data_IF_069615255732
#
_entry.id   IF_069615255732
#
_cell.length_a   1.000
_cell.length_b   1.000
_cell.length_c   1.000
_cell.angle_alpha   90.00
_cell.angle_beta   90.00
_cell.angle_gamma   90.00
#
_symmetry.space_group_name_H-M   'P 1'
#
loop_
_entity.id
_entity.type
_entity.pdbx_description
1 polymer ?
#
# COMPACT_ATOMS: atom_id res chain seq x y z
N UNK A 1 -8.58 15.11 -6.37
CA UNK A 1 -8.15 16.45 -5.58
C UNK A 1 -6.71 16.53 -5.61
N UNK A 2 -5.99 15.21 -5.01
CA UNK A 2 -4.63 16.05 -4.75
C UNK A 2 -3.70 16.64 -6.04
N UNK A 3 -4.25 16.13 -7.29
CA UNK A 3 -3.34 16.67 -8.38
C UNK A 3 -3.54 18.22 -8.67
N UNK A 4 -4.53 18.64 -7.33
CA UNK A 4 -4.11 19.98 -7.49
C UNK A 4 -4.54 20.70 -8.67
N UNK A 5 -4.41 22.50 -9.38
CA UNK A 5 -4.45 22.76 -10.81
C UNK A 5 -4.59 21.59 -12.13
N UNK A 6 -5.73 22.28 -13.21
CA UNK A 6 -5.55 21.60 -13.94
C UNK A 6 -4.70 21.47 -14.95
N UNK A 7 -3.55 22.50 -14.82
CA UNK A 7 -2.30 22.49 -15.35
C UNK A 7 -1.44 21.61 -15.17
N UNK A 8 -1.59 20.78 -14.05
CA UNK A 8 -0.84 18.96 -13.48
C UNK A 8 -1.17 17.89 -14.12
N UNK A 9 -2.41 18.27 -15.27
CA UNK A 9 -3.07 17.13 -16.02
C UNK A 9 -2.26 16.71 -16.96
N UNK A 10 -1.69 17.83 -17.27
CA UNK A 10 -0.37 17.55 -17.98
C UNK A 10 0.33 16.44 -17.74
N UNK A 11 1.11 16.52 -16.51
CA UNK A 11 1.70 15.59 -15.60
C UNK A 11 1.46 13.79 -15.78
N UNK A 12 -0.02 14.19 -16.27
CA UNK A 12 -0.31 13.09 -15.57
C UNK A 12 -0.70 12.27 -17.27
N UNK A 13 -0.79 12.95 -18.07
CA UNK A 13 -1.16 13.00 -19.32
C UNK A 13 0.34 12.39 -20.20
N UNK A 14 1.52 12.85 -20.04
CA UNK A 14 2.89 12.32 -19.92
C UNK A 14 2.72 11.10 -19.58
N UNK A 15 3.27 10.69 -18.42
CA UNK A 15 3.09 9.60 -17.72
C UNK A 15 2.09 8.54 -18.57
N UNK A 16 0.93 8.86 -19.01
CA UNK A 16 0.11 8.20 -19.52
C UNK A 16 0.32 7.31 -21.11
N UNK A 17 0.72 8.59 -21.52
CA UNK A 17 1.70 7.90 -22.45
C UNK A 17 2.79 7.18 -22.50
N UNK A 18 3.73 7.45 -22.10
CA UNK A 18 4.62 6.92 -21.56
C UNK A 18 4.46 5.46 -20.64
N UNK A 19 3.58 5.24 -19.95
CA UNK A 19 3.24 3.92 -19.74
C UNK A 19 2.49 3.19 -20.77
N UNK A 20 1.84 3.97 -21.82
CA UNK A 20 0.94 2.92 -22.61
C UNK A 20 -0.08 2.53 -22.07
N UNK A 21 -1.07 4.10 -20.85
CA UNK A 21 -2.01 3.36 -20.13
C UNK A 21 -2.93 4.52 -20.44
N UNK A 22 -4.49 4.29 -19.96
CA UNK A 22 -5.07 5.04 -20.19
C UNK A 22 -5.45 6.19 -18.63
N UNK A 23 -5.78 6.87 -18.89
CA UNK A 23 -6.17 7.98 -17.81
C UNK A 23 -7.47 7.58 -17.39
N UNK A 24 -7.69 7.69 -16.18
CA UNK A 24 -9.05 7.75 -15.49
C UNK A 24 -8.97 8.62 -14.02
N UNK A 25 -10.11 8.80 -13.66
CA UNK A 25 -9.87 10.23 -12.20
C UNK A 25 -10.75 9.84 -11.32
N UNK A 26 -10.66 10.54 -10.21
CA UNK A 26 -11.73 10.08 -9.12
C UNK A 26 -13.04 11.25 -9.11
N UNK A 27 -14.15 11.02 -8.45
CA UNK A 27 -15.22 11.43 -8.82
C UNK A 27 -15.05 13.44 -8.94
N UNK A 28 -14.32 13.66 -7.57
CA UNK A 28 -14.47 15.34 -7.24
C UNK A 28 -13.26 15.66 -8.91
N UNK A 29 -13.10 14.77 -9.40
CA UNK A 29 -12.05 15.42 -10.85
C UNK A 29 -12.94 15.39 -12.13
N UNK A 30 -14.14 14.45 -11.57
CA UNK A 30 -14.82 14.61 -12.93
C UNK A 30 -16.52 15.40 -12.73
N UNK A 31 -16.78 15.23 -11.65
CA UNK A 31 -17.57 16.23 -11.01
C UNK A 31 -17.60 17.47 -10.74
N UNK A 32 -16.90 17.43 -10.10
CA UNK A 32 -16.52 19.11 -9.30
C UNK A 32 -15.87 20.39 -9.77
N UNK A 33 -14.32 19.31 -10.40
CA UNK A 33 -13.07 19.66 -10.97
C UNK A 33 -13.90 20.16 -12.64
N UNK A 34 -14.33 19.01 -13.15
CA UNK A 34 -14.26 19.03 -14.52
C UNK A 34 -13.41 18.62 -15.30
N UNK A 35 -11.99 18.37 -14.50
CA UNK A 35 -10.85 18.06 -15.61
C UNK A 35 -10.84 17.06 -16.69
N UNK A 36 -11.42 16.35 -16.13
CA UNK A 36 -12.29 14.86 -16.86
C UNK A 36 -13.53 14.24 -17.08
N UNK A 37 -14.20 14.08 -18.56
CA UNK A 37 -15.20 13.68 -18.47
C UNK A 37 -15.84 12.66 -17.42
N UNK A 38 -17.14 12.44 -17.30
CA UNK A 38 -17.45 11.57 -16.62
C UNK A 38 -17.71 9.79 -16.60
N UNK A 39 -17.36 9.57 -18.30
CA UNK A 39 -16.81 8.13 -18.37
C UNK A 39 -15.46 7.82 -17.98
N UNK A 40 -14.38 8.95 -17.21
CA UNK A 40 -13.18 8.43 -17.20
C UNK A 40 -13.01 8.07 -15.47
N UNK A 41 -14.28 8.58 -14.90
CA UNK A 41 -15.30 8.45 -13.70
C UNK A 41 -14.26 7.43 -13.07
N UNK A 42 -13.43 6.38 -12.09
CA UNK A 42 -13.09 5.23 -11.28
C UNK A 42 -14.44 5.20 -10.55
N UNK A 43 -14.79 3.92 -10.22
CA UNK A 43 -15.24 4.40 -8.20
C UNK A 43 -16.63 3.57 -8.22
N UNK A 44 -17.68 3.00 -7.22
CA UNK A 44 -18.27 2.39 -7.14
C UNK A 44 -19.47 2.95 -7.87
N UNK A 45 -20.25 3.94 -8.06
CA UNK A 45 -20.76 4.49 -9.10
C UNK A 45 -20.18 5.06 -10.34
N UNK A 46 -18.93 4.65 -10.40
CA UNK A 46 -18.34 5.20 -12.18
C UNK A 46 -18.20 3.89 -12.66
N UNK A 47 -16.71 4.14 -13.25
CA UNK A 47 -16.66 2.78 -14.39
C UNK A 47 -15.56 2.12 -13.06
N UNK A 48 -15.66 0.75 -13.26
CA UNK A 48 -14.69 -0.64 -12.99
C UNK A 48 -13.54 -0.81 -13.42
N UNK A 49 -12.47 -0.25 -12.83
CA UNK A 49 -11.29 -0.89 -13.13
C UNK A 49 -10.85 -2.36 -13.51
N UNK A 50 -10.45 -2.68 -14.51
CA UNK A 50 -10.06 -4.02 -14.79
C UNK A 50 -8.57 -4.26 -15.46
N UNK A 51 -7.35 -4.50 -14.86
CA UNK A 51 -6.24 -4.43 -15.46
C UNK A 51 -5.05 -4.87 -14.53
N UNK A 52 -3.72 -5.01 -15.22
CA UNK A 52 -3.00 -5.01 -14.28
C UNK A 52 -2.07 -4.20 -13.29
N UNK A 53 -2.46 -3.04 -14.17
CA UNK A 53 -1.67 -1.68 -12.86
C UNK A 53 -2.67 -0.83 -12.95
N UNK A 54 -2.76 -0.58 -11.81
CA UNK A 54 -3.63 1.11 -11.18
C UNK A 54 -2.90 1.61 -10.73
N UNK A 55 -2.40 2.89 -11.30
CA UNK A 55 -1.59 3.74 -10.48
C UNK A 55 -2.83 5.53 -9.98
N UNK A 56 -2.74 5.39 -8.65
CA UNK A 56 -3.52 6.34 -8.19
C UNK A 56 -2.47 7.14 -7.62
N UNK A 57 -2.80 8.46 -7.97
CA UNK A 57 -1.66 9.98 -7.77
C UNK A 57 -2.83 10.71 -7.28
N UNK A 58 -2.28 11.05 -6.36
CA UNK A 58 -3.07 12.09 -5.56
C UNK A 58 -4.34 11.66 -4.97
N UNK A 59 -4.96 10.28 -5.24
CA UNK A 59 -6.17 9.68 -4.43
C UNK A 59 -6.10 9.22 -3.20
N UNK A 60 -6.99 10.07 -2.13
CA UNK A 60 -7.19 9.43 -0.69
C UNK A 60 -7.73 7.73 -0.58
N UNK A 61 -8.36 7.16 -1.78
CA UNK A 61 -8.35 5.73 -1.11
C UNK A 61 -10.12 5.83 -0.26
N UNK A 62 -10.56 6.85 -0.91
CA UNK A 62 -12.01 6.40 -0.26
C UNK A 62 -12.93 5.17 -0.59
N UNK A 63 -13.47 4.72 0.54
CA UNK A 63 -14.36 3.33 0.06
C UNK A 63 -14.75 3.05 -1.33
N UNK A 64 -15.38 4.26 -1.59
CA UNK A 64 -15.98 4.23 -3.00
C UNK A 64 -15.40 3.95 -3.99
N UNK A 65 -14.30 5.16 -4.25
CA UNK A 65 -13.19 4.64 -4.97
C UNK A 65 -12.25 3.38 -4.89
N UNK A 66 -11.83 2.99 -3.81
CA UNK A 66 -11.28 1.53 -3.61
C UNK A 66 -11.99 0.37 -4.28
N UNK A 67 -13.79 0.27 -4.30
CA UNK A 67 -14.85 -0.58 -4.72
C UNK A 67 -14.47 -0.35 -6.47
N UNK A 68 -14.40 0.47 -7.04
CA UNK A 68 -14.13 0.61 -8.38
C UNK A 68 -12.85 -0.22 -8.73
N UNK A 69 -11.82 -0.08 -7.94
CA UNK A 69 -10.10 -0.53 -8.50
C UNK A 69 -9.80 -2.21 -8.04
N UNK A 70 -10.94 -2.39 -7.30
CA UNK A 70 -10.82 -4.05 -6.12
C UNK A 70 -10.15 -5.40 -7.52
N UNK A 71 -10.60 -4.87 -8.69
CA UNK A 71 -10.18 -5.99 -9.57
C UNK A 71 -8.67 -5.42 -10.21
N UNK A 72 -8.08 -4.97 -9.83
CA UNK A 72 -6.63 -4.44 -10.18
C UNK A 72 -5.43 -5.26 -9.78
N UNK A 73 -4.69 -5.64 -10.64
CA UNK A 73 -3.67 -6.71 -9.84
C UNK A 73 -2.88 -6.48 -9.41
N UNK A 74 -2.54 -4.78 -9.69
CA UNK A 74 -0.96 -4.53 -8.97
C UNK A 74 -1.73 -2.70 -8.57
N UNK A 75 -1.45 -2.21 -7.41
CA UNK A 75 -2.36 -1.00 -6.86
C UNK A 75 -0.89 -0.59 -6.74
N UNK A 76 -0.62 0.57 -7.39
CA UNK A 76 0.33 1.68 -7.05
C UNK A 76 0.10 3.19 -6.77
N UNK A 77 0.61 3.74 -5.65
CA UNK A 77 0.02 5.04 -4.92
C UNK A 77 0.89 5.42 -4.29
N UNK A 78 0.45 7.02 -4.75
CA UNK A 78 1.43 8.10 -4.76
C UNK A 78 0.30 9.37 -4.04
N UNK A 79 0.77 9.87 -2.49
CA UNK A 79 0.30 10.27 -1.54
C UNK A 79 0.66 11.28 -0.79
N UNK A 80 0.99 12.55 -0.66
CA UNK A 80 1.59 13.13 0.59
C UNK A 80 1.64 13.09 1.43
N UNK A 81 -0.12 12.88 1.72
CA UNK A 81 -0.69 11.45 3.04
C UNK A 81 -0.42 10.46 3.27
N UNK A 82 0.53 10.47 4.04
CA UNK A 82 1.12 8.84 4.71
C UNK A 82 0.18 8.29 5.40
N UNK A 83 -0.95 8.61 6.24
CA UNK A 83 -2.18 8.75 6.48
C UNK A 83 -3.47 8.20 5.51
N UNK A 84 -2.90 8.18 4.15
CA UNK A 84 -3.88 7.92 3.56
C UNK A 84 -4.08 6.39 3.29
N UNK A 85 -5.53 6.21 3.11
CA UNK A 85 -6.72 4.75 2.98
C UNK A 85 -5.66 4.36 1.98
N UNK A 86 -5.47 5.13 0.74
CA UNK A 86 -5.33 4.19 -0.72
C UNK A 86 -3.86 3.72 -0.30
N UNK A 87 -3.07 3.82 0.89
CA UNK A 87 -1.77 2.95 1.58
C UNK A 87 -2.57 1.53 1.82
N UNK A 88 -3.29 1.79 2.44
CA UNK A 88 -3.47 0.32 3.18
C UNK A 88 -4.35 -0.67 2.06
N UNK A 89 -4.22 -0.39 1.15
CA UNK A 89 -5.13 -1.18 -0.07
C UNK A 89 -4.13 -1.35 -1.50
N UNK A 90 -2.93 -0.26 -1.15
CA UNK A 90 -2.01 -0.99 -2.72
C UNK A 90 -0.83 -1.67 -2.24
N UNK A 91 -0.28 -2.24 -3.46
CA UNK A 91 0.88 -2.89 -3.24
C UNK A 91 2.43 -2.17 -3.40
N UNK A 92 2.23 -0.84 -3.44
CA UNK A 92 3.38 -0.29 -3.69
C UNK A 92 3.19 1.04 -3.12
N UNK A 93 3.51 1.85 -2.59
CA UNK A 93 3.25 2.94 -2.10
C UNK A 93 4.31 4.05 -2.04
N UNK A 94 4.61 5.69 -2.63
CA UNK A 94 5.34 6.56 -2.13
C UNK A 94 4.29 7.79 -1.58
N UNK A 95 5.32 8.29 -0.48
CA UNK A 95 5.18 9.52 0.31
C UNK A 95 5.76 10.73 -0.11
N UNK A 96 5.06 11.66 -0.75
CA UNK A 96 5.32 12.33 -1.39
C UNK A 96 4.59 13.19 -2.20
N UNK A 97 5.19 14.26 -3.05
CA UNK A 97 4.19 15.40 -4.17
C UNK A 97 4.33 14.93 -5.20
N UNK A 98 2.61 14.33 -6.07
CA UNK A 98 2.63 14.12 -7.21
C UNK A 98 3.19 14.89 -8.48
N UNK A 99 3.56 16.19 -8.33
CA UNK A 99 4.27 17.00 -9.30
C UNK A 99 6.03 16.79 -9.14
N UNK A 100 6.91 16.46 -8.13
CA UNK A 100 7.78 16.14 -7.64
C UNK A 100 7.83 14.61 -8.71
N UNK A 101 7.50 13.85 -8.56
CA UNK A 101 7.24 12.27 -8.32
C UNK A 101 6.96 11.75 -9.86
N UNK A 102 5.86 12.70 -10.47
CA UNK A 102 5.42 11.78 -11.88
C UNK A 102 6.38 12.31 -12.78
N UNK A 103 7.28 13.56 -12.58
CA UNK A 103 8.33 13.90 -13.63
C UNK A 103 9.62 12.78 -13.95
N UNK A 104 9.92 12.21 -12.34
CA UNK A 104 10.62 11.68 -12.20
C UNK A 104 10.40 10.10 -12.65
N UNK A 105 8.99 9.96 -12.17
CA UNK A 105 8.62 8.28 -12.93
C UNK A 105 8.30 8.29 -14.31
N UNK A 106 7.90 9.09 -15.05
CA UNK A 106 8.05 9.73 -16.49
C UNK A 106 9.08 9.33 -16.97
N UNK A 107 10.25 9.97 -16.90
CA UNK A 107 11.63 10.07 -17.45
C UNK A 107 12.49 8.70 -16.73
N UNK A 108 12.00 7.40 -15.83
CA UNK A 108 12.29 6.48 -15.69
C UNK A 108 11.92 5.52 -16.53
N UNK A 109 10.47 5.55 -16.96
CA UNK A 109 9.66 5.01 -18.05
C UNK A 109 10.34 5.05 -19.19
N UNK A 110 10.79 6.37 -19.65
CA UNK A 110 11.49 6.38 -20.98
C UNK A 110 12.82 5.94 -21.23
N UNK A 111 12.53 4.63 -22.37
CA UNK A 111 13.58 4.02 -22.93
C UNK A 111 13.78 3.90 -24.15
N UNK A 112 13.23 5.65 -24.60
CA UNK A 112 13.58 5.78 -26.29
C UNK A 112 12.70 5.10 -27.04
N UNK A 113 12.20 4.15 -26.85
CA UNK A 113 11.85 2.97 -27.60
C UNK A 113 10.03 3.49 -28.26
N UNK A 114 9.77 3.05 -29.31
CA UNK A 114 8.24 3.22 -29.39
C UNK A 114 7.28 2.56 -28.63
N UNK A 115 6.62 2.88 -27.97
CA UNK A 115 6.04 2.32 -27.08
C UNK A 115 4.92 1.41 -27.45
N UNK A 116 5.30 0.15 -27.43
CA UNK A 116 4.20 -1.40 -27.74
C UNK A 116 2.86 -0.97 -27.57
N UNK A 117 1.72 -1.40 -28.54
CA UNK A 117 0.51 -1.97 -27.86
C UNK A 117 0.50 -2.59 -27.15
N UNK A 118 -0.74 -2.08 -25.65
CA UNK A 118 -0.46 -3.38 -24.54
C UNK A 118 -1.33 -4.42 -25.48
N UNK A 119 -0.63 -5.79 -25.01
CA UNK A 119 -0.80 -6.90 -24.97
C UNK A 119 -2.38 -7.27 -24.57
N UNK A 120 -2.97 -8.20 -24.86
CA UNK A 120 -4.41 -8.89 -24.44
C UNK A 120 -3.99 -8.49 -22.91
N UNK A 121 -5.28 -8.63 -22.08
CA UNK A 121 -5.08 -8.22 -20.95
C UNK A 121 -5.47 -9.63 -20.34
N UNK A 122 -4.02 -10.43 -19.35
CA UNK A 122 -4.24 -11.50 -18.94
C UNK A 122 -4.45 -11.28 -17.53
N UNK A 123 -5.39 -11.43 -16.72
CA UNK A 123 -5.90 -11.79 -14.89
C UNK A 123 -4.52 -12.62 -15.05
N UNK A 124 -3.77 -11.58 -14.06
CA UNK A 124 -2.72 -12.31 -13.11
C UNK A 124 -3.40 -12.30 -11.63
N UNK A 125 -3.31 -13.57 -10.88
CA UNK A 125 -3.30 -13.42 -9.57
C UNK A 125 -2.63 -12.34 -8.68
N UNK A 126 -3.39 -11.41 -7.98
CA UNK A 126 -2.90 -10.74 -6.94
C UNK A 126 -2.25 -11.31 -6.37
N UNK A 127 -0.29 -10.62 -6.17
CA UNK A 127 0.54 -11.45 -4.80
C UNK A 127 -0.14 -10.46 -3.45
N UNK A 128 -1.31 -11.10 -2.86
CA UNK A 128 -0.75 -10.12 -1.55
C UNK A 128 0.50 -10.32 -0.63
N UNK A 129 0.89 -9.44 -0.46
CA UNK A 129 1.88 -9.47 0.96
C UNK A 129 1.81 -9.94 1.76
N UNK A 130 2.29 -11.04 1.95
CA UNK A 130 2.86 -11.97 3.42
C UNK A 130 2.46 -11.29 4.31
N UNK A 131 1.53 -10.75 5.32
CA UNK A 131 1.96 -10.29 6.44
C UNK A 131 2.55 -11.15 7.27
N UNK A 132 3.82 -10.47 7.68
CA UNK A 132 4.80 -11.38 8.67
C UNK A 132 3.49 -11.41 9.84
N UNK A 133 3.52 -13.44 10.09
CA UNK A 133 2.94 -13.10 11.49
C UNK A 133 3.77 -12.34 12.54
N UNK A 134 3.01 -11.68 13.59
CA UNK A 134 3.98 -11.65 14.81
C UNK A 134 4.44 -12.87 15.52
N UNK A 135 5.85 -13.03 15.66
CA UNK A 135 6.46 -14.09 16.12
C UNK A 135 5.84 -13.74 17.91
N UNK A 136 5.45 -14.90 18.16
CA UNK A 136 4.72 -14.71 19.85
C UNK A 136 5.38 -16.01 20.34
N UNK A 137 5.72 -15.98 21.74
CA UNK A 137 5.98 -17.13 22.55
C UNK A 137 5.24 -17.52 23.41
N UNK A 138 4.58 -18.44 24.10
CA UNK A 138 3.77 -18.81 24.95
C UNK A 138 4.30 -19.95 26.09
N UNK A 139 4.49 -19.52 27.22
CA UNK A 139 4.72 -20.02 28.21
C UNK A 139 3.90 -21.16 28.44
N UNK A 140 4.08 -22.49 28.71
CA UNK A 140 3.61 -23.80 28.75
C UNK A 140 3.34 -23.91 30.31
N UNK A 141 3.99 -23.62 31.12
CA UNK A 141 3.04 -23.44 32.72
C UNK A 141 1.38 -22.73 32.96
N UNK A 142 1.87 -21.21 32.54
CA UNK A 142 0.36 -20.09 32.84
C UNK A 142 -0.08 -19.97 31.51
N UNK A 143 0.25 -19.95 30.09
CA UNK A 143 0.08 -19.42 29.05
C UNK A 143 0.55 -17.88 28.84
N UNK A 144 1.23 -17.33 29.74
CA UNK A 144 2.03 -15.77 29.12
C UNK A 144 2.74 -16.19 27.66
N UNK A 145 2.01 -14.56 27.21
CA UNK A 145 1.79 -14.54 25.67
C UNK A 145 3.19 -13.43 25.34
N UNK A 146 4.70 -13.71 25.19
CA UNK A 146 5.52 -13.07 24.80
C UNK A 146 5.40 -12.71 23.53
N UNK A 147 5.40 -11.36 22.52
CA UNK A 147 5.38 -11.05 21.74
C UNK A 147 6.22 -10.52 21.43
N UNK A 148 7.57 -10.95 20.78
CA UNK A 148 8.80 -9.95 20.16
C UNK A 148 8.59 -8.42 19.82
N UNK A 149 7.57 -7.92 18.87
CA UNK A 149 6.93 -6.41 18.81
C UNK A 149 6.58 -5.55 19.77
N UNK A 150 6.16 -6.25 20.53
CA UNK A 150 5.78 -5.66 22.32
C UNK A 150 6.78 -5.59 23.06
N UNK A 151 7.75 -6.54 23.03
CA UNK A 151 8.57 -6.57 24.19
C UNK A 151 7.81 -7.19 25.45
N UNK A 152 8.55 -6.92 26.70
CA UNK A 152 7.81 -6.84 28.02
C UNK A 152 8.39 -5.44 29.14
N UNK A 153 7.97 -4.31 28.50
CA UNK A 153 8.95 -2.93 29.09
C UNK A 153 8.56 -3.29 30.57
N UNK A 154 7.47 -3.87 31.44
CA UNK A 154 7.09 -3.73 32.87
C UNK A 154 8.09 -4.89 33.34
N UNK A 155 9.17 -5.51 32.73
CA UNK A 155 10.14 -6.43 32.96
C UNK A 155 11.11 -5.94 32.44
N UNK A 156 11.43 -5.00 32.22
CA UNK A 156 12.44 -4.19 31.55
C UNK A 156 13.02 -5.02 30.41
N UNK A 157 12.10 -5.45 29.20
CA UNK A 157 12.34 -6.13 28.13
C UNK A 157 11.92 -4.84 26.93
N UNK A 158 12.38 -4.07 26.04
CA UNK A 158 12.38 -3.48 25.31
C UNK A 158 11.49 -4.05 24.18
N UNK A 159 10.08 -2.99 23.59
CA UNK A 159 9.54 -3.47 22.07
C UNK A 159 10.45 -3.92 20.90
N UNK A 160 10.11 -4.87 20.57
CA UNK A 160 11.01 -5.53 19.01
C UNK A 160 12.11 -6.35 19.72
N UNK A 161 12.46 -6.67 20.87
CA UNK A 161 13.33 -7.92 21.43
C UNK A 161 13.13 -9.18 20.90
N UNK A 162 14.24 -9.95 20.27
CA UNK A 162 13.97 -11.47 20.23
C UNK A 162 13.89 -12.17 21.24
N UNK A 163 13.27 -13.36 21.37
CA UNK A 163 12.61 -14.22 22.27
C UNK A 163 14.38 -14.75 22.63
N UNK A 164 15.03 -14.94 21.65
CA UNK A 164 16.39 -15.85 21.70
C UNK A 164 17.41 -14.88 22.25
N UNK A 165 17.63 -13.25 22.23
CA UNK A 165 18.08 -12.27 22.94
C UNK A 165 17.40 -11.96 23.87
N UNK A 166 16.55 -12.35 24.65
CA UNK A 166 16.23 -12.16 26.36
C UNK A 166 17.24 -12.46 27.10
N UNK A 167 17.15 -11.59 27.79
CA UNK A 167 18.35 -12.32 29.21
C UNK A 167 18.32 -13.56 29.77
N UNK A 168 19.62 -14.01 30.23
CA UNK A 168 19.65 -15.26 30.60
C UNK A 168 19.19 -14.98 31.66
N UNK A 169 18.65 -14.64 32.53
CA UNK A 169 18.11 -14.57 33.27
C UNK A 169 16.86 -14.46 33.60
N UNK A 170 16.27 -14.10 32.56
CA UNK A 170 14.61 -13.39 32.29
C UNK A 170 13.62 -14.99 32.29
N UNK A 171 12.81 -14.75 33.35
CA UNK A 171 11.86 -15.77 33.78
C UNK A 171 10.62 -15.07 33.25
N UNK A 172 9.30 -16.26 33.06
CA UNK A 172 8.17 -16.15 32.85
C UNK A 172 7.43 -14.99 33.68
N UNK A 173 7.23 -13.53 33.61
CA UNK A 173 6.39 -12.58 34.55
C UNK A 173 5.16 -13.16 35.41
N UNK A 174 4.38 -14.15 35.20
CA UNK A 174 3.57 -14.74 35.71
C UNK A 174 3.59 -15.44 36.65
N UNK A 175 4.65 -16.78 36.27
CA UNK A 175 4.96 -17.87 36.94
C UNK A 175 6.33 -18.38 37.27
N UNK A 176 7.13 -17.26 36.48
CA UNK A 176 8.82 -17.47 37.14
C UNK A 176 9.17 -18.68 36.32
N UNK A 177 8.53 -19.66 35.62
CA UNK A 177 9.40 -20.66 34.35
C UNK A 177 9.72 -19.90 34.07
N UNK A 178 11.23 -20.63 33.48
CA UNK A 178 12.59 -20.64 32.39
C UNK A 178 12.06 -20.07 31.19
N UNK A 179 12.74 -19.56 30.37
CA UNK A 179 12.68 -19.61 29.30
C UNK A 179 12.77 -20.45 28.41
N UNK A 180 13.07 -21.85 28.49
CA UNK A 180 13.22 -23.07 28.27
C UNK A 180 11.60 -23.56 27.88
N UNK A 181 10.66 -23.04 28.98
CA UNK A 181 9.22 -23.90 29.13
C UNK A 181 8.37 -23.26 28.24
N UNK A 182 8.59 -22.06 27.20
CA UNK A 182 8.26 -21.55 26.15
C UNK A 182 8.45 -21.92 25.27
N UNK A 183 6.90 -22.30 24.32
CA UNK A 183 7.07 -22.38 22.82
C UNK A 183 6.60 -21.49 22.00
N UNK A 184 7.48 -21.52 20.57
CA UNK A 184 6.81 -20.71 19.52
C UNK A 184 5.55 -21.00 18.62
N UNK A 185 4.27 -19.96 18.58
CA UNK A 185 3.36 -20.28 18.17
C UNK A 185 3.29 -19.61 16.43
#
# INVERSE_FOLDING_TARGET
KGIGEKSNMKLIEDRAIQAGAAIGCSRPVAETLQYLPLNRYVGMSGQKFNGNLYIACGISGAGQHLKGIKEATTIVAININANAQIFKNCDYGIVGDVNEILPLLTAALDNGETKKTAPAFKKMKRSLPSKQKPVIYVCNGCGYEYNEELGDPENGIEPGTPFDKLPDGWTCPDCGEEKANFIKV
#
